data_IF_741506734944
#
_entry.id   IF_741506734944
#
_cell.length_a   1.000
_cell.length_b   1.000
_cell.length_c   1.000
_cell.angle_alpha   90.00
_cell.angle_beta   90.00
_cell.angle_gamma   90.00
#
_symmetry.space_group_name_H-M   'P 1'
#
loop_
_entity.id
_entity.type
_entity.pdbx_description
1 polymer ?
#
# COMPACT_ATOMS: atom_id res chain seq x y z
N UNK A 1 1.82 0.41 33.80
CA UNK A 1 1.50 1.92 34.19
C UNK A 1 0.61 2.06 32.58
N UNK A 2 -0.30 3.89 32.69
CA UNK A 2 -1.27 4.42 32.04
C UNK A 2 -0.54 5.44 31.52
N UNK A 3 -0.17 5.52 29.82
CA UNK A 3 -0.17 7.18 29.05
C UNK A 3 -1.21 7.58 28.88
N UNK A 4 -1.44 9.03 28.80
CA UNK A 4 -3.00 9.49 28.32
C UNK A 4 -1.64 10.95 28.05
N UNK A 5 -2.50 11.07 26.35
CA UNK A 5 -2.06 12.05 25.44
C UNK A 5 -3.35 13.08 25.58
N UNK A 6 -3.30 14.59 26.03
CA UNK A 6 -4.74 15.23 26.30
C UNK A 6 -4.35 16.63 25.49
N UNK A 7 -5.58 17.18 25.42
CA UNK A 7 -5.29 18.87 25.02
C UNK A 7 -5.22 19.88 26.46
N UNK A 8 -4.69 20.90 26.62
CA UNK A 8 -4.39 22.07 27.54
C UNK A 8 -6.31 22.28 27.28
N UNK A 9 -6.43 22.67 28.63
CA UNK A 9 -7.84 23.50 28.71
C UNK A 9 -7.89 24.82 28.29
N UNK A 10 -8.94 25.32 28.18
CA UNK A 10 -9.04 27.30 26.92
C UNK A 10 -8.75 27.63 28.14
N UNK A 11 -7.64 28.87 27.89
CA UNK A 11 -6.93 30.19 28.73
C UNK A 11 -8.27 30.62 28.71
N UNK A 12 -8.64 31.35 29.61
CA UNK A 12 -10.19 32.63 29.88
C UNK A 12 -9.37 33.28 29.57
N UNK A 13 -9.61 34.26 28.47
CA UNK A 13 -9.59 35.64 28.03
C UNK A 13 -8.34 35.96 26.69
N UNK A 14 -8.50 34.69 25.71
CA UNK A 14 -7.96 35.33 24.35
C UNK A 14 -9.01 34.49 23.23
N UNK A 15 -9.36 35.33 22.72
CA UNK A 15 -10.68 35.00 22.08
C UNK A 15 -10.23 34.81 20.57
N UNK A 16 -9.19 34.31 20.41
CA UNK A 16 -8.42 33.61 18.64
C UNK A 16 -7.51 32.86 18.97
N UNK A 17 -7.06 32.21 19.74
CA UNK A 17 -6.24 30.97 19.86
C UNK A 17 -6.87 29.63 19.72
N UNK A 18 -8.00 29.25 18.48
CA UNK A 18 -7.57 27.57 18.75
C UNK A 18 -7.16 26.54 18.88
N UNK A 19 -5.68 26.99 18.89
CA UNK A 19 -5.11 25.71 18.83
C UNK A 19 -4.38 25.09 20.54
N UNK A 20 -4.24 24.32 20.76
CA UNK A 20 -4.16 23.86 22.29
C UNK A 20 -2.86 22.92 22.32
N UNK A 21 -2.12 23.19 23.35
CA UNK A 21 -1.14 22.12 23.50
C UNK A 21 -0.99 20.50 23.73
N UNK A 22 -0.58 19.89 23.26
CA UNK A 22 -0.33 18.19 23.43
C UNK A 22 0.45 18.09 24.52
N UNK A 23 -0.66 17.29 25.66
CA UNK A 23 -0.07 17.14 27.12
C UNK A 23 0.13 15.54 27.06
N UNK A 24 0.98 15.61 27.52
CA UNK A 24 1.30 13.91 27.82
C UNK A 24 1.28 13.43 29.39
N UNK A 25 0.57 12.54 29.90
CA UNK A 25 0.53 11.91 31.25
C UNK A 25 0.96 10.39 31.42
N UNK A 26 1.75 10.54 32.65
CA UNK A 26 2.01 9.17 33.21
C UNK A 26 1.62 8.32 34.35
N UNK A 27 0.89 7.69 34.67
CA UNK A 27 -0.27 7.34 35.88
C UNK A 27 0.49 5.23 36.37
N UNK A 28 1.41 5.52 37.71
CA UNK A 28 1.67 4.28 38.20
C UNK A 28 1.44 4.22 39.31
N UNK A 29 0.78 3.38 40.19
CA UNK A 29 0.30 3.42 41.58
C UNK A 29 0.15 5.52 41.98
N UNK A 30 1.20 5.29 42.49
CA UNK A 30 0.80 6.85 43.10
C UNK A 30 1.38 7.90 42.45
N UNK A 31 2.33 7.26 41.01
CA UNK A 31 3.20 8.44 40.68
C UNK A 31 1.90 9.08 39.39
N UNK A 32 1.84 10.46 39.36
CA UNK A 32 1.17 10.97 38.31
C UNK A 32 2.15 12.40 37.80
N UNK A 33 3.13 11.98 36.67
CA UNK A 33 4.06 12.62 36.06
C UNK A 33 2.92 13.09 34.66
N UNK A 34 3.13 14.76 34.68
CA UNK A 34 2.66 15.86 33.75
C UNK A 34 3.88 16.56 32.56
N UNK A 35 3.66 16.58 31.02
CA UNK A 35 3.98 17.58 31.27
C UNK A 35 3.20 18.25 29.68
N UNK A 36 4.14 19.45 29.26
CA UNK A 36 2.87 19.86 28.44
C UNK A 36 4.19 19.98 26.89
N UNK A 37 3.75 19.71 25.86
CA UNK A 37 4.59 19.50 24.80
C UNK A 37 4.91 21.27 23.90
N UNK A 38 5.63 20.88 22.55
CA UNK A 38 5.42 22.63 21.96
C UNK A 38 4.69 21.89 20.48
N UNK A 39 4.02 21.22 20.55
CA UNK A 39 2.97 20.52 19.63
C UNK A 39 1.46 21.31 19.65
N UNK A 40 1.10 21.68 18.68
CA UNK A 40 0.02 22.60 18.85
C UNK A 40 -1.10 21.56 18.08
N UNK A 41 -2.70 21.54 18.43
CA UNK A 41 -3.31 20.68 18.06
C UNK A 41 -4.91 21.75 18.42
N UNK A 42 -5.90 21.84 17.24
CA UNK A 42 -7.41 22.56 17.15
C UNK A 42 -8.15 21.10 17.84
N UNK A 43 -8.78 21.57 18.46
CA UNK A 43 -9.52 20.92 19.87
C UNK A 43 -10.60 19.81 18.84
N UNK A 44 -11.33 21.15 17.78
CA UNK A 44 -12.42 20.52 16.41
C UNK A 44 -11.90 19.34 16.24
N UNK A 45 -11.21 18.76 15.73
CA UNK A 45 -10.30 18.19 15.06
C UNK A 45 -9.62 16.60 15.59
N UNK A 46 -9.82 17.02 17.08
CA UNK A 46 -8.75 15.84 18.03
C UNK A 46 -9.50 14.93 18.61
N UNK A 47 -8.97 13.86 18.54
CA UNK A 47 -9.50 12.38 18.72
C UNK A 47 -9.01 12.25 20.31
N UNK A 48 -9.68 11.82 21.51
CA UNK A 48 -9.37 11.75 22.42
C UNK A 48 -9.24 10.46 22.84
N UNK A 49 -9.61 9.36 22.19
CA UNK A 49 -10.01 7.92 22.30
C UNK A 49 -8.68 7.37 21.22
N UNK A 50 -8.50 7.47 20.12
CA UNK A 50 -7.35 7.55 19.91
C UNK A 50 -6.67 8.67 19.63
N UNK A 51 -5.19 9.46 20.60
CA UNK A 51 -4.62 10.53 20.77
C UNK A 51 -4.03 10.84 19.71
N UNK A 52 -4.70 12.08 18.65
CA UNK A 52 -4.23 12.50 17.34
C UNK A 52 -5.02 13.18 16.70
N UNK A 53 -4.70 13.58 15.38
CA UNK A 53 -6.04 14.05 14.53
C UNK A 53 -6.88 13.34 13.91
N UNK A 54 -8.08 13.53 13.74
CA UNK A 54 -8.65 12.91 12.92
C UNK A 54 -8.89 13.26 11.30
N UNK A 55 -9.24 12.41 10.49
CA UNK A 55 -9.16 12.74 8.91
C UNK A 55 -9.90 13.52 8.50
N UNK A 56 -10.84 14.00 8.76
CA UNK A 56 -11.32 15.26 8.45
C UNK A 56 -10.79 16.65 8.97
N UNK A 57 -10.13 16.61 9.87
CA UNK A 57 -9.13 18.22 9.86
C UNK A 57 -8.59 18.79 8.87
N UNK A 58 -8.67 20.47 9.08
CA UNK A 58 -8.01 21.50 7.89
C UNK A 58 -6.95 20.99 7.49
N UNK A 59 -5.88 20.32 8.41
CA UNK A 59 -4.71 19.91 8.17
C UNK A 59 -4.82 19.25 6.80
N UNK A 60 -3.17 18.97 6.03
CA UNK A 60 -2.90 18.10 5.32
C UNK A 60 -2.70 16.58 5.36
N UNK A 61 -3.07 15.80 4.76
CA UNK A 61 -2.89 14.88 5.52
C UNK A 61 -1.66 13.96 5.42
N UNK A 62 -0.53 14.86 5.32
CA UNK A 62 0.98 15.18 5.58
C UNK A 62 1.10 15.58 7.06
N UNK A 63 0.94 16.25 6.94
CA UNK A 63 0.62 17.15 8.61
C UNK A 63 -0.44 16.54 9.61
N UNK A 64 -1.07 15.51 9.62
CA UNK A 64 -2.05 14.92 10.42
C UNK A 64 -0.86 14.09 10.58
N UNK A 65 -0.46 13.12 9.46
CA UNK A 65 0.37 11.93 9.86
C UNK A 65 1.79 12.05 10.47
N UNK A 66 2.28 13.27 10.63
CA UNK A 66 3.36 13.67 11.21
C UNK A 66 3.30 13.87 12.28
N UNK A 67 2.19 14.98 12.66
CA UNK A 67 1.95 15.46 14.07
C UNK A 67 1.44 13.77 14.91
N UNK A 68 0.61 12.88 14.25
CA UNK A 68 0.10 11.94 14.83
C UNK A 68 1.58 11.10 14.98
N UNK A 69 2.17 10.76 14.12
CA UNK A 69 3.47 10.05 14.27
C UNK A 69 4.48 10.75 15.21
N UNK A 70 4.63 12.04 15.69
CA UNK A 70 5.50 12.22 16.53
C UNK A 70 4.47 12.16 18.01
N UNK A 71 3.19 11.82 18.53
CA UNK A 71 2.64 11.97 19.30
C UNK A 71 2.85 10.10 19.57
N UNK A 72 2.78 9.40 18.35
CA UNK A 72 3.10 7.64 18.99
C UNK A 72 4.42 7.44 19.41
N UNK A 73 5.61 7.89 18.43
CA UNK A 73 7.18 8.27 19.01
C UNK A 73 7.18 8.45 20.38
N UNK A 74 6.83 9.40 20.91
CA UNK A 74 6.87 10.36 22.38
C UNK A 74 6.59 9.15 23.27
N UNK A 75 4.80 8.97 22.72
CA UNK A 75 4.54 7.59 23.66
C UNK A 75 5.52 6.46 23.61
N UNK A 76 5.79 5.90 22.54
CA UNK A 76 6.52 4.78 22.44
C UNK A 76 8.15 5.07 23.28
N UNK A 77 8.66 6.14 23.19
CA UNK A 77 9.71 6.30 24.44
C UNK A 77 9.68 6.39 25.60
N UNK A 78 8.10 7.12 26.27
CA UNK A 78 7.41 7.25 27.62
C UNK A 78 7.98 5.50 27.85
N UNK A 79 7.07 4.99 27.10
CA UNK A 79 6.78 3.38 27.17
C UNK A 79 8.36 2.55 27.85
N UNK A 80 9.25 3.14 26.83
CA UNK A 80 10.54 1.97 26.99
C UNK A 80 11.89 2.77 27.73
N UNK A 81 11.36 3.99 28.64
CA UNK A 81 12.59 4.59 29.26
C UNK A 81 11.68 5.09 30.83
N UNK A 82 10.30 4.65 30.77
CA UNK A 82 9.86 4.97 32.41
C UNK A 82 10.11 3.89 33.65
N UNK A 83 10.39 4.67 34.41
CA UNK A 83 11.15 3.87 35.46
C UNK A 83 10.58 4.02 36.88
N UNK A 84 9.65 3.23 37.84
CA UNK A 84 9.38 3.97 39.27
C UNK A 84 9.76 5.23 39.55
N UNK A 85 11.28 5.42 39.40
CA UNK A 85 11.71 6.48 40.18
C UNK A 85 11.77 7.94 39.34
N UNK A 86 11.13 7.83 38.38
CA UNK A 86 11.04 8.77 37.23
C UNK A 86 10.68 9.99 37.97
N UNK A 87 10.68 11.32 37.68
CA UNK A 87 10.04 12.23 38.35
C UNK A 87 9.08 13.37 36.89
N UNK A 88 8.61 14.43 36.86
CA UNK A 88 8.17 15.39 36.13
C UNK A 88 9.29 15.94 35.33
N UNK A 89 10.21 16.16 35.66
CA UNK A 89 11.45 16.59 34.95
C UNK A 89 12.01 15.53 33.89
N UNK A 90 12.06 14.54 34.29
CA UNK A 90 12.39 13.28 33.73
C UNK A 90 11.68 13.06 31.82
N UNK A 91 10.55 13.80 32.68
CA UNK A 91 9.36 13.25 31.11
C UNK A 91 9.51 14.89 30.11
N UNK A 92 9.42 15.50 31.19
CA UNK A 92 9.71 17.41 30.14
C UNK A 92 10.88 16.91 29.68
N UNK A 93 11.87 16.36 30.08
CA UNK A 93 12.99 16.62 29.41
C UNK A 93 13.35 15.64 28.15
N UNK A 94 12.43 14.14 28.04
CA UNK A 94 12.18 13.12 27.47
C UNK A 94 11.18 13.74 26.32
N UNK A 95 10.36 14.58 26.29
CA UNK A 95 9.22 15.10 25.20
C UNK A 95 10.07 16.21 24.26
N UNK A 96 10.68 17.24 25.39
CA UNK A 96 11.58 18.37 24.45
C UNK A 96 12.63 17.69 24.30
N UNK A 97 13.87 17.26 24.42
CA UNK A 97 14.93 16.32 23.33
C UNK A 97 14.24 15.52 22.18
N UNK A 98 13.11 14.91 22.44
CA UNK A 98 13.08 14.06 21.16
C UNK A 98 12.34 15.87 20.13
N UNK A 99 11.54 16.47 20.28
CA UNK A 99 10.92 17.44 19.28
C UNK A 99 12.30 18.26 18.98
N UNK A 100 13.37 18.87 19.73
CA UNK A 100 14.05 19.22 19.46
C UNK A 100 15.29 18.60 18.67
N UNK A 101 15.59 17.34 18.70
CA UNK A 101 16.97 16.98 17.92
C UNK A 101 15.84 15.49 17.49
N UNK A 102 14.70 15.49 17.30
CA UNK A 102 14.40 14.13 16.21
C UNK A 102 14.99 13.05 17.33
N UNK A 103 15.06 11.69 16.50
CA UNK A 103 15.22 10.14 17.13
C UNK A 103 16.88 10.49 17.06
N UNK A 104 17.84 11.14 17.54
CA UNK A 104 18.73 11.11 17.82
C UNK A 104 19.36 11.59 18.94
N UNK A 105 19.05 10.32 19.98
CA UNK A 105 19.12 10.59 21.38
C UNK A 105 20.36 10.07 22.11
N UNK A 106 21.52 10.87 21.72
CA UNK A 106 22.91 10.53 22.40
C UNK A 106 22.54 9.80 23.85
N UNK A 107 22.94 8.66 24.29
CA UNK A 107 22.76 8.14 25.83
C UNK A 107 23.78 8.49 26.15
N UNK A 108 24.32 9.52 26.99
CA UNK A 108 25.01 9.94 27.98
C UNK A 108 25.39 8.35 29.04
N UNK A 109 27.09 8.09 28.89
CA UNK A 109 27.76 6.85 28.99
C UNK A 109 28.07 7.37 30.65
N UNK A 110 27.22 6.38 31.61
CA UNK A 110 27.48 5.98 32.69
C UNK A 110 26.40 6.49 33.83
N UNK A 111 26.22 4.64 33.97
CA UNK A 111 25.83 4.28 35.43
C UNK A 111 25.40 2.75 34.84
N UNK A 112 26.23 1.98 35.07
CA UNK A 112 26.09 0.47 35.65
C UNK A 112 25.12 0.42 36.62
N UNK A 113 23.90 -0.48 35.30
CA UNK A 113 22.87 -0.80 36.38
C UNK A 113 22.26 -1.68 35.59
N UNK A 114 22.20 -3.14 35.34
CA UNK A 114 21.61 -4.50 35.36
C UNK A 114 20.38 -4.42 33.95
N UNK A 115 21.01 -4.89 33.22
CA UNK A 115 19.73 -5.25 31.88
C UNK A 115 18.57 -5.76 32.54
N UNK A 116 17.38 -5.24 31.99
CA UNK A 116 16.31 -5.45 31.85
C UNK A 116 15.84 -5.87 30.37
N UNK A 117 16.58 -6.62 29.21
CA UNK A 117 16.10 -6.24 28.08
C UNK A 117 14.55 -6.56 27.36
N UNK A 118 13.97 -5.60 26.79
CA UNK A 118 12.52 -6.13 26.33
C UNK A 118 12.47 -7.04 25.27
N UNK A 119 11.53 -8.05 25.06
CA UNK A 119 11.78 -9.08 24.38
C UNK A 119 11.89 -8.95 22.86
N UNK A 120 11.74 -7.74 22.50
CA UNK A 120 11.41 -7.47 20.99
C UNK A 120 13.16 -6.10 20.83
N UNK A 121 14.05 -6.52 21.68
CA UNK A 121 15.39 -6.34 21.52
C UNK A 121 16.79 -7.22 21.77
N UNK A 122 15.78 -8.43 22.06
CA UNK A 122 16.70 -9.63 22.75
C UNK A 122 16.14 -10.70 21.37
N UNK A 123 15.11 -10.46 20.86
CA UNK A 123 15.25 -11.28 19.58
C UNK A 123 15.94 -10.30 17.98
N UNK A 124 15.98 -9.33 18.58
CA UNK A 124 16.92 -9.22 17.05
C UNK A 124 18.69 -9.12 16.99
N UNK A 125 18.73 -9.77 18.54
CA UNK A 125 20.26 -9.63 18.62
C UNK A 125 20.74 -11.22 18.96
N UNK A 126 19.52 -12.17 18.91
CA UNK A 126 20.07 -14.05 18.46
C UNK A 126 19.65 -14.35 17.47
N UNK A 127 19.95 -13.30 16.06
CA UNK A 127 19.89 -13.93 14.89
C UNK A 127 21.63 -14.06 14.81
N UNK A 128 21.41 -15.60 14.17
CA UNK A 128 22.94 -15.89 14.36
C UNK A 128 23.44 -15.12 12.84
N UNK A 129 24.52 -14.91 12.94
CA UNK A 129 25.05 -14.33 12.02
C UNK A 129 24.95 -14.56 10.11
N UNK A 130 24.85 -15.68 10.53
CA UNK A 130 24.86 -16.67 9.13
C UNK A 130 23.43 -17.60 8.62
N UNK A 131 22.41 -17.05 9.44
CA UNK A 131 21.52 -17.54 9.31
C UNK A 131 20.35 -16.84 8.19
N UNK A 132 19.50 -17.48 7.42
CA UNK A 132 18.78 -17.57 6.18
C UNK A 132 18.21 -16.13 6.42
N UNK A 133 17.81 -15.39 7.49
CA UNK A 133 16.58 -14.70 7.97
C UNK A 133 17.64 -13.75 7.85
N UNK A 134 18.49 -13.70 8.46
CA UNK A 134 20.16 -12.50 8.73
C UNK A 134 20.70 -11.93 7.28
N UNK A 135 20.71 -12.85 6.13
CA UNK A 135 21.10 -12.56 4.54
C UNK A 135 20.01 -12.31 4.51
N UNK A 136 18.73 -12.56 4.32
CA UNK A 136 17.43 -11.53 3.55
C UNK A 136 17.47 -10.16 4.34
N UNK A 137 17.64 -10.28 5.50
CA UNK A 137 17.32 -8.92 5.95
C UNK A 137 18.73 -8.14 5.09
N UNK A 138 19.78 -8.09 5.14
CA UNK A 138 21.00 -7.64 4.40
C UNK A 138 20.79 -7.78 3.09
N UNK A 139 19.77 -8.88 2.11
CA UNK A 139 19.53 -8.56 0.96
C UNK A 139 19.01 -7.62 0.63
N UNK A 140 17.90 -7.20 1.55
CA UNK A 140 16.46 -6.02 1.51
C UNK A 140 17.10 -4.88 1.53
N UNK A 141 18.26 -4.59 2.53
CA UNK A 141 18.82 -2.96 3.03
C UNK A 141 19.71 -3.03 1.75
N UNK A 142 20.82 -3.78 1.27
CA UNK A 142 21.61 -3.50 -0.03
C UNK A 142 21.27 -3.32 -0.91
N UNK A 143 19.66 -3.73 -1.33
CA UNK A 143 19.12 -3.71 -2.66
C UNK A 143 19.01 -1.89 -3.27
N UNK A 144 19.19 -1.64 -4.26
CA UNK A 144 18.62 0.05 -4.94
C UNK A 144 17.33 -0.48 -5.65
N UNK A 145 16.10 -0.83 -4.72
CA UNK A 145 14.79 -0.59 -5.12
C UNK A 145 13.83 0.60 -4.17
N UNK A 146 13.07 0.80 -4.92
CA UNK A 146 12.00 1.79 -4.26
C UNK A 146 11.27 1.44 -3.18
N UNK A 147 11.08 2.16 -2.18
CA UNK A 147 10.98 1.90 -0.38
C UNK A 147 9.80 0.98 -0.37
N UNK A 148 8.73 1.04 -1.52
CA UNK A 148 7.43 0.24 -1.49
C UNK A 148 7.95 -1.40 -2.00
N UNK A 149 8.57 -1.56 -2.37
CA UNK A 149 9.31 -3.37 -2.88
C UNK A 149 9.78 -3.39 -1.74
N UNK A 150 10.79 -2.18 -0.73
CA UNK A 150 11.49 -2.70 0.25
C UNK A 150 10.51 -3.41 1.26
N UNK A 151 9.63 -2.25 1.27
CA UNK A 151 8.59 -2.41 2.19
C UNK A 151 7.88 -4.25 2.15
N UNK A 152 7.60 -4.15 0.98
CA UNK A 152 6.90 -5.76 0.67
C UNK A 152 7.70 -6.49 0.98
N UNK A 153 9.07 -6.73 0.53
CA UNK A 153 9.72 -7.93 0.91
C UNK A 153 10.08 -7.95 2.31
N UNK A 154 10.42 -6.50 3.17
CA UNK A 154 10.12 -6.82 3.99
C UNK A 154 9.16 -7.50 5.26
N UNK A 155 8.20 -7.23 4.27
CA UNK A 155 6.60 -8.41 4.65
C UNK A 155 6.51 -9.55 4.93
N UNK A 156 7.38 -10.33 3.62
CA UNK A 156 8.08 -11.19 3.65
C UNK A 156 8.80 -11.90 4.28
N UNK A 157 9.69 -11.30 4.85
CA UNK A 157 10.83 -11.30 5.95
C UNK A 157 9.59 -11.82 7.37
N UNK A 158 9.38 -10.84 7.34
CA UNK A 158 8.63 -10.79 8.75
C UNK A 158 7.63 -11.97 8.65
N UNK A 159 6.91 -12.70 7.89
CA UNK A 159 6.39 -14.07 7.92
C UNK A 159 7.42 -15.16 8.14
N UNK A 160 9.00 -15.18 7.57
CA UNK A 160 10.16 -16.06 7.73
C UNK A 160 10.21 -16.12 9.07
N UNK A 161 10.16 -14.86 9.14
CA UNK A 161 10.58 -14.96 11.40
C UNK A 161 9.99 -15.68 11.84
N UNK A 162 8.31 -15.45 11.80
CA UNK A 162 7.62 -16.36 12.19
C UNK A 162 7.33 -17.44 12.35
N UNK A 163 7.62 -18.30 11.21
CA UNK A 163 7.58 -19.61 10.32
C UNK A 163 8.31 -19.66 11.55
N UNK A 164 9.55 -19.22 11.56
CA UNK A 164 10.94 -20.30 12.11
C UNK A 164 11.01 -20.18 13.75
N UNK A 165 9.88 -18.83 14.30
CA UNK A 165 9.30 -18.75 15.79
C UNK A 165 8.47 -19.66 15.75
N UNK A 166 7.47 -20.15 14.79
CA UNK A 166 6.39 -20.74 15.66
C UNK A 166 7.05 -22.77 15.19
N UNK A 167 7.76 -22.63 14.17
CA UNK A 167 8.74 -24.07 14.56
C UNK A 167 9.45 -24.40 15.82
N UNK A 168 9.81 -23.37 16.68
CA UNK A 168 10.40 -23.69 17.87
C UNK A 168 9.53 -23.16 19.01
N UNK A 169 8.61 -22.34 19.30
CA UNK A 169 7.85 -22.36 20.21
C UNK A 169 6.53 -23.50 20.24
N UNK A 170 6.19 -22.94 19.26
CA UNK A 170 4.78 -24.34 18.85
C UNK A 170 5.16 -25.93 18.71
N UNK A 171 6.33 -25.97 17.57
CA UNK A 171 6.17 -27.49 17.29
C UNK A 171 7.60 -27.80 18.02
N UNK A 172 7.56 -27.06 19.35
CA UNK A 172 8.63 -27.77 19.90
C UNK A 172 10.29 -27.92 19.48
N UNK A 173 10.49 -27.48 18.32
CA UNK A 173 12.07 -27.68 17.53
C UNK A 173 12.77 -26.75 18.24
N UNK A 174 13.33 -26.88 19.90
CA UNK A 174 14.29 -26.35 19.79
C UNK A 174 15.90 -25.93 19.47
N UNK A 175 15.69 -24.69 19.05
CA UNK A 175 17.02 -24.49 17.67
C UNK A 175 16.65 -24.64 16.86
N UNK A 176 15.71 -24.75 16.14
CA UNK A 176 15.43 -24.35 14.31
C UNK A 176 15.78 -23.28 13.74
N UNK A 177 17.04 -23.36 12.60
CA UNK A 177 16.75 -21.96 12.00
C UNK A 177 16.94 -22.82 10.62
N UNK A 178 16.77 -21.57 9.65
CA UNK A 178 16.93 -21.82 8.49
C UNK A 178 18.29 -21.57 8.17
N UNK A 179 18.96 -22.04 7.18
CA UNK A 179 20.33 -21.66 6.73
C UNK A 179 20.42 -21.92 5.28
N UNK A 180 20.99 -21.19 4.83
CA UNK A 180 21.03 -20.93 2.73
C UNK A 180 21.75 -22.27 2.64
N UNK A 181 22.98 -23.31 3.40
CA UNK A 181 23.37 -24.46 2.40
C UNK A 181 22.58 -25.75 2.90
N UNK A 182 21.50 -25.96 3.99
CA UNK A 182 20.76 -26.65 3.78
C UNK A 182 19.58 -26.40 3.96
N UNK A 183 18.80 -25.39 2.71
CA UNK A 183 17.38 -25.59 2.41
C UNK A 183 17.45 -26.30 1.38
N UNK A 184 16.15 -27.33 1.47
CA UNK A 184 15.62 -27.88 0.24
C UNK A 184 14.34 -27.37 0.12
N UNK A 185 13.40 -28.19 -0.93
CA UNK A 185 12.16 -27.85 -1.29
C UNK A 185 11.30 -28.71 -0.58
N UNK A 186 11.96 -28.83 0.56
CA UNK A 186 10.48 -29.58 1.58
C UNK A 186 10.64 -28.54 2.25
N UNK A 187 11.81 -27.54 3.19
CA UNK A 187 11.55 -26.63 3.49
C UNK A 187 10.91 -25.33 3.14
N UNK A 188 10.96 -24.88 1.59
CA UNK A 188 9.98 -24.47 0.75
C UNK A 188 8.40 -24.73 0.77
N UNK A 189 8.46 -26.07 0.79
CA UNK A 189 6.85 -26.29 0.75
C UNK A 189 6.25 -26.22 2.36
N UNK A 190 7.30 -26.38 3.18
CA UNK A 190 6.90 -26.13 4.61
C UNK A 190 6.31 -25.07 4.83
N UNK A 191 7.40 -23.78 4.56
CA UNK A 191 7.47 -22.60 4.39
C UNK A 191 5.77 -21.70 3.67
N UNK A 192 5.75 -22.18 2.78
CA UNK A 192 4.42 -22.35 2.01
C UNK A 192 3.37 -22.83 3.15
N UNK A 193 3.31 -23.84 3.03
CA UNK A 193 1.90 -23.86 4.03
C UNK A 193 1.98 -23.65 5.15
N UNK A 194 2.94 -23.03 6.10
CA UNK A 194 2.52 -22.66 7.00
C UNK A 194 2.24 -21.02 6.60
N UNK A 195 2.91 -20.35 5.79
CA UNK A 195 1.80 -18.89 5.44
C UNK A 195 0.35 -19.18 4.99
N UNK A 196 0.11 -20.04 4.01
CA UNK A 196 -1.06 -20.29 3.37
C UNK A 196 -2.34 -20.44 4.50
N UNK A 197 -1.72 -20.94 5.68
CA UNK A 197 -2.78 -21.23 7.06
C UNK A 197 -2.40 -20.31 8.04
N UNK A 198 -1.59 -19.24 7.53
CA UNK A 198 -1.32 -18.21 9.38
C UNK A 198 -2.49 -17.58 9.74
N UNK A 199 -3.48 -17.50 9.00
CA UNK A 199 -4.81 -17.69 9.43
C UNK A 199 -5.57 -18.31 10.52
N UNK A 200 -5.43 -18.87 10.71
CA UNK A 200 -5.89 -20.39 10.96
C UNK A 200 -5.07 -20.78 12.40
N UNK A 201 -3.40 -20.37 12.24
CA UNK A 201 -2.76 -20.77 13.45
C UNK A 201 -2.77 -19.44 14.54
N UNK A 202 -3.23 -18.62 13.78
CA UNK A 202 -3.24 -17.22 14.23
C UNK A 202 -4.68 -17.20 15.21
N UNK A 203 -5.47 -17.89 14.77
CA UNK A 203 -6.92 -18.38 15.88
C UNK A 203 -6.61 -19.61 16.93
N UNK A 204 -5.84 -20.21 16.42
CA UNK A 204 -5.17 -21.54 17.21
C UNK A 204 -4.52 -20.90 18.80
N UNK A 205 -3.55 -20.16 18.24
CA UNK A 205 -2.24 -19.85 18.90
C UNK A 205 -2.32 -18.07 19.16
N UNK A 206 -3.16 -17.43 19.53
CA UNK A 206 -3.15 -15.94 19.83
C UNK A 206 -2.26 -15.32 21.07
N UNK A 207 -1.32 -16.16 21.57
CA UNK A 207 -0.51 -15.90 22.34
C UNK A 207 0.59 -15.86 22.22
N UNK A 208 1.09 -16.50 20.82
CA UNK A 208 2.27 -17.08 20.23
C UNK A 208 2.64 -15.95 19.12
N UNK A 209 1.02 -15.27 18.96
CA UNK A 209 1.07 -14.16 17.78
C UNK A 209 1.21 -12.77 18.33
N UNK A 210 1.17 -12.42 19.98
CA UNK A 210 0.92 -11.33 20.73
C UNK A 210 2.46 -10.49 20.49
N UNK A 211 3.76 -11.52 20.49
CA UNK A 211 4.97 -11.10 20.34
C UNK A 211 4.74 -10.52 18.85
N UNK A 212 4.37 -10.51 18.19
CA UNK A 212 4.64 -9.83 16.78
C UNK A 212 3.85 -8.92 16.30
N UNK A 213 4.56 -7.64 15.60
CA UNK A 213 3.82 -6.40 15.46
C UNK A 213 3.35 -6.21 14.47
N UNK A 214 2.01 -6.46 14.07
CA UNK A 214 1.16 -6.36 12.54
C UNK A 214 1.00 -4.83 11.97
N UNK A 215 1.63 -4.69 10.69
CA UNK A 215 1.49 -3.02 10.29
C UNK A 215 0.24 -3.21 10.43
N UNK A 216 -0.48 -1.62 10.83
CA UNK A 216 -1.26 -1.48 11.00
C UNK A 216 -2.24 -2.11 11.52
N UNK A 217 -2.14 -3.00 12.88
CA UNK A 217 -2.74 -3.74 13.37
C UNK A 217 -3.69 -4.85 12.25
N UNK A 218 -3.12 -5.36 11.41
CA UNK A 218 -3.94 -6.25 10.40
C UNK A 218 -3.31 -7.66 11.05
N UNK A 219 -4.29 -8.63 11.22
CA UNK A 219 -3.76 -9.30 11.95
C UNK A 219 -3.68 -9.77 10.71
N UNK A 220 -3.06 -12.09 10.54
CA UNK A 220 -3.30 -12.57 9.86
C UNK A 220 -4.16 -13.18 8.84
N UNK A 221 -4.59 -12.82 7.34
CA UNK A 221 -6.02 -13.43 6.66
C UNK A 221 -5.64 -14.42 6.01
N UNK A 222 -6.73 -14.96 5.49
CA UNK A 222 -6.52 -15.55 4.23
C UNK A 222 -5.72 -14.85 2.82
N UNK A 223 -4.77 -15.76 2.51
CA UNK A 223 -3.69 -14.82 1.32
C UNK A 223 -4.59 -15.33 -0.11
N UNK A 224 -4.33 -14.81 -1.18
CA UNK A 224 -4.82 -14.82 -2.67
C UNK A 224 -3.47 -16.06 -3.11
N UNK A 225 -3.70 -16.99 -3.82
CA UNK A 225 -2.43 -17.58 -4.79
C UNK A 225 -1.72 -16.86 -4.92
N UNK A 226 -2.15 -15.67 -5.95
CA UNK A 226 -1.02 -14.58 -7.01
C UNK A 226 -0.34 -13.36 -5.76
N UNK A 227 -1.05 -13.33 -4.27
CA UNK A 227 -0.13 -12.88 -3.13
C UNK A 227 0.71 -13.71 -2.75
N UNK A 228 0.28 -15.01 -2.56
CA UNK A 228 1.52 -15.96 -2.51
C UNK A 228 3.06 -16.49 -3.23
N UNK A 229 2.43 -16.56 -4.73
CA UNK A 229 3.15 -16.44 -5.91
C UNK A 229 4.64 -15.39 -5.65
N UNK A 230 4.16 -13.93 -5.32
CA UNK A 230 4.73 -12.80 -4.88
C UNK A 230 5.60 -13.01 -4.05
N UNK A 231 5.35 -13.55 -2.95
CA UNK A 231 5.79 -13.75 -1.56
C UNK A 231 7.09 -15.08 -2.08
N UNK A 232 6.85 -16.00 -2.92
CA UNK A 232 7.52 -17.10 -3.67
C UNK A 232 8.31 -16.13 -3.97
N UNK A 233 8.52 -15.01 -5.14
CA UNK A 233 9.60 -14.68 -5.98
C UNK A 233 10.44 -13.71 -5.14
N UNK A 234 10.29 -13.54 -4.07
CA UNK A 234 11.01 -12.31 -3.22
C UNK A 234 11.74 -13.40 -2.85
N UNK A 235 11.57 -14.52 -2.00
CA UNK A 235 12.31 -15.59 -1.54
C UNK A 235 13.64 -16.52 -2.79
N UNK A 236 12.79 -16.43 -3.83
CA UNK A 236 13.60 -16.62 -4.77
C UNK A 236 14.01 -15.92 -5.42
N UNK A 237 14.03 -14.83 -5.75
CA UNK A 237 14.96 -13.62 -5.79
C UNK A 237 16.30 -13.74 -5.18
N UNK A 238 15.88 -13.34 -3.44
CA UNK A 238 16.87 -13.58 -2.49
C UNK A 238 18.04 -14.73 -3.11
N UNK A 239 17.22 -16.08 -3.15
CA UNK A 239 18.22 -17.09 -3.02
C UNK A 239 18.74 -17.45 -4.29
N UNK A 240 18.49 -16.92 -5.57
CA UNK A 240 18.87 -16.78 -6.82
C UNK A 240 20.14 -15.40 -6.75
N UNK A 241 20.21 -14.54 -5.58
CA UNK A 241 21.54 -13.43 -5.48
C UNK A 241 22.31 -14.75 -4.74
N UNK A 242 21.77 -15.05 -3.75
CA UNK A 242 22.56 -15.68 -2.63
C UNK A 242 23.74 -16.47 -3.29
N UNK A 243 23.11 -17.69 -4.30
CA UNK A 243 23.99 -18.39 -4.97
C UNK A 243 25.17 -17.63 -5.97
N UNK A 244 24.37 -16.45 -6.90
CA UNK A 244 25.47 -15.77 -7.71
C UNK A 244 26.21 -14.90 -6.72
N UNK A 245 26.16 -14.48 -5.59
CA UNK A 245 27.66 -13.77 -5.04
C UNK A 245 28.18 -14.49 -3.90
N UNK A 246 27.72 -16.18 -4.25
CA UNK A 246 28.57 -16.64 -3.45
C UNK A 246 28.10 -16.97 -2.06
N UNK A 247 27.32 -16.62 -1.82
CA UNK A 247 26.82 -17.32 -0.27
C UNK A 247 26.68 -18.80 -0.21
N UNK A 248 26.20 -19.48 -0.98
CA UNK A 248 25.74 -20.64 -0.75
C UNK A 248 25.98 -21.26 -2.44
N UNK A 249 26.30 -22.62 -2.29
CA UNK A 249 26.00 -23.36 -3.33
C UNK A 249 24.82 -24.24 -3.47
N UNK A 250 24.80 -24.19 -2.62
CA UNK A 250 22.92 -24.72 -2.56
C UNK A 250 22.20 -24.65 -3.16
N UNK A 251 21.22 -25.62 -4.37
CA UNK A 251 20.33 -25.18 -4.74
C UNK A 251 18.82 -26.12 -4.77
N UNK A 252 19.11 -27.06 -3.87
CA UNK A 252 17.72 -28.35 -3.79
C UNK A 252 16.64 -27.18 -3.73
N UNK A 253 16.47 -26.25 -3.34
CA UNK A 253 15.39 -25.50 -2.89
C UNK A 253 14.91 -25.42 -4.33
N UNK A 254 15.42 -25.85 -5.06
CA UNK A 254 14.95 -25.10 -6.71
C UNK A 254 13.75 -26.61 -7.35
N UNK A 255 14.00 -27.72 -6.45
CA UNK A 255 13.11 -28.45 -6.92
C UNK A 255 11.39 -28.21 -6.02
N UNK A 256 11.34 -26.80 -5.51
CA UNK A 256 9.98 -26.53 -5.29
C UNK A 256 9.41 -25.36 -6.07
N UNK A 257 8.34 -25.64 -6.47
CA UNK A 257 7.70 -24.56 -7.72
C UNK A 257 6.68 -24.53 -7.32
N UNK A 258 6.05 -23.36 -8.36
CA UNK A 258 4.84 -22.55 -7.55
C UNK A 258 3.79 -22.42 -8.93
N UNK A 259 2.02 -22.89 -9.19
CA UNK A 259 1.56 -22.68 -10.49
C UNK A 259 1.82 -20.83 -11.06
N UNK A 260 1.99 -20.91 -11.75
CA UNK A 260 1.97 -19.53 -12.51
C UNK A 260 0.64 -18.69 -11.65
N UNK A 261 0.48 -17.12 -11.61
CA UNK A 261 -0.46 -16.51 -11.39
C UNK A 261 -1.72 -16.83 -12.14
N UNK A 262 -3.29 -16.51 -11.41
CA UNK A 262 -4.06 -17.00 -12.22
C UNK A 262 -5.25 -15.84 -12.52
N UNK A 263 -4.94 -14.58 -13.91
CA UNK A 263 -5.61 -13.44 -13.64
C UNK A 263 -7.47 -13.90 -14.36
N UNK A 264 -8.45 -13.57 -13.85
CA UNK A 264 -9.47 -13.23 -14.30
C UNK A 264 -9.77 -12.47 -15.54
N UNK A 265 -10.53 -12.49 -16.70
CA UNK A 265 -10.83 -11.64 -17.63
C UNK A 265 -11.19 -10.50 -17.07
N UNK A 266 -10.12 -9.19 -18.09
CA UNK A 266 -10.50 -7.99 -17.68
C UNK A 266 -12.08 -7.31 -17.44
N UNK A 267 -12.37 -6.78 -16.52
CA UNK A 267 -13.57 -5.70 -16.99
C UNK A 267 -13.64 -4.78 -16.89
N UNK A 268 -14.10 -4.44 -18.06
CA UNK A 268 -13.84 -3.16 -18.69
C UNK A 268 -15.40 -2.85 -18.81
N UNK A 269 -15.65 -1.27 -18.78
CA UNK A 269 -17.18 -0.67 -19.69
C UNK A 269 -17.53 -0.85 -20.89
N UNK A 270 -18.24 -1.07 -21.59
CA UNK A 270 -18.65 -0.60 -22.77
C UNK A 270 -18.54 0.92 -23.52
N UNK A 271 -18.52 1.21 -24.40
CA UNK A 271 -18.73 2.55 -25.10
C UNK A 271 -19.67 3.49 -24.38
N UNK A 272 -20.91 2.29 -24.68
CA UNK A 272 -22.12 3.21 -23.89
C UNK A 272 -22.51 3.08 -22.51
N UNK A 273 -21.87 2.33 -21.93
CA UNK A 273 -21.60 2.14 -20.23
C UNK A 273 -20.83 3.56 -20.31
N UNK A 274 -19.45 3.32 -20.93
CA UNK A 274 -19.02 5.06 -20.49
C UNK A 274 -19.54 6.14 -20.08
N UNK A 275 -20.58 6.05 -21.56
CA UNK A 275 -21.26 7.47 -21.94
C UNK A 275 -22.36 7.48 -21.32
N UNK A 276 -23.33 6.60 -20.65
CA UNK A 276 -23.96 6.49 -19.94
C UNK A 276 -23.60 7.16 -18.20
N UNK A 277 -22.37 6.83 -17.79
CA UNK A 277 -21.62 7.31 -17.02
C UNK A 277 -21.56 8.92 -17.07
N UNK A 278 -20.98 9.31 -18.52
CA UNK A 278 -20.36 10.71 -18.15
C UNK A 278 -22.06 11.69 -18.47
N UNK A 279 -22.74 11.09 -18.89
CA UNK A 279 -24.38 11.93 -19.20
C UNK A 279 -24.74 12.07 -17.71
N UNK A 280 -24.43 11.29 -16.85
CA UNK A 280 -25.01 10.82 -15.68
C UNK A 280 -25.19 12.49 -14.89
N UNK A 281 -26.55 12.93 -14.79
CA UNK A 281 -26.18 14.40 -13.84
C UNK A 281 -25.99 13.86 -12.42
N UNK A 282 -25.11 14.89 -11.78
CA UNK A 282 -23.77 14.97 -10.65
C UNK A 282 -23.94 16.27 -10.19
N UNK A 283 -24.62 17.23 -10.84
CA UNK A 283 -24.59 18.73 -10.39
C UNK A 283 -24.83 19.14 -9.07
N UNK A 284 -25.69 18.29 -8.24
CA UNK A 284 -25.72 18.14 -6.95
C UNK A 284 -24.79 17.77 -5.51
N UNK A 285 -23.77 16.90 -6.43
CA UNK A 285 -22.65 16.23 -5.69
C UNK A 285 -21.32 17.17 -6.70
N UNK A 286 -20.76 17.38 -6.34
CA UNK A 286 -19.66 18.05 -7.25
C UNK A 286 -18.12 17.33 -6.90
N UNK A 287 -18.56 16.58 -5.78
CA UNK A 287 -17.41 15.61 -5.44
C UNK A 287 -17.57 14.75 -6.41
N UNK A 288 -18.73 13.86 -6.67
CA UNK A 288 -18.52 12.58 -7.65
C UNK A 288 -18.71 12.97 -8.96
N UNK A 289 -19.21 14.41 -9.49
CA UNK A 289 -18.77 14.43 -10.63
C UNK A 289 -17.60 15.01 -11.06
N UNK A 290 -16.88 15.56 -10.27
CA UNK A 290 -15.10 15.75 -10.40
C UNK A 290 -14.34 14.09 -10.73
N UNK A 291 -15.24 13.43 -9.93
CA UNK A 291 -14.65 11.89 -10.19
C UNK A 291 -14.47 11.11 -11.54
N UNK A 292 -16.13 10.90 -11.89
CA UNK A 292 -16.86 10.59 -12.61
C UNK A 292 -16.14 11.16 -14.10
N UNK A 293 -15.70 12.75 -13.78
CA UNK A 293 -14.83 13.18 -14.80
C UNK A 293 -13.89 12.95 -15.31
N UNK A 294 -12.21 12.97 -13.99
CA UNK A 294 -11.45 12.62 -14.10
C UNK A 294 -11.24 10.72 -14.44
N UNK A 295 -12.48 9.84 -14.32
CA UNK A 295 -12.51 9.09 -14.45
C UNK A 295 -13.09 8.11 -16.48
N UNK A 296 -13.64 9.00 -16.51
CA UNK A 296 -14.24 9.40 -18.02
C UNK A 296 -12.62 10.11 -18.79
N UNK A 297 -12.10 10.53 -18.38
CA UNK A 297 -10.56 11.00 -18.74
C UNK A 297 -9.81 9.89 -18.86
N UNK A 298 -9.93 8.70 -17.77
CA UNK A 298 -8.74 7.67 -17.72
C UNK A 298 -9.07 6.81 -19.10
N UNK A 299 -10.54 6.77 -19.06
CA UNK A 299 -11.13 5.60 -20.41
C UNK A 299 -11.39 6.47 -21.42
N UNK A 300 -10.64 7.80 -21.56
CA UNK A 300 -10.79 8.20 -23.18
C UNK A 300 -8.89 8.34 -23.14
N UNK A 301 -8.02 8.47 -22.43
CA UNK A 301 -6.47 8.38 -22.82
C UNK A 301 -5.82 7.13 -22.66
N UNK A 302 -6.38 6.35 -21.26
CA UNK A 302 -5.67 5.42 -21.07
C UNK A 302 -4.63 5.26 -20.21
N UNK A 303 -4.50 6.30 -19.48
CA UNK A 303 -3.38 6.84 -18.32
C UNK A 303 -4.05 6.03 -17.07
N UNK A 304 -2.69 5.66 -16.42
CA UNK A 304 -2.35 5.16 -14.52
C UNK A 304 -3.01 6.60 -14.00
N UNK A 305 -3.55 5.79 -12.87
CA UNK A 305 -4.15 7.06 -12.32
C UNK A 305 -3.50 7.97 -11.56
N UNK A 306 -2.00 6.96 -10.72
CA UNK A 306 -0.59 7.71 -10.50
C UNK A 306 0.17 8.89 -11.79
N UNK A 307 -0.40 8.30 -13.44
CA UNK A 307 0.27 9.03 -14.30
C UNK A 307 -1.09 10.48 -14.08
N UNK A 308 -2.26 10.16 -13.99
CA UNK A 308 -3.19 11.24 -14.35
C UNK A 308 -3.23 12.78 -13.19
N UNK A 309 -2.55 11.81 -11.88
CA UNK A 309 -2.37 12.78 -10.74
C UNK A 309 -1.68 13.70 -10.55
N UNK A 310 -0.40 13.50 -12.04
CA UNK A 310 0.59 13.61 -12.11
C UNK A 310 0.58 14.79 -13.49
N UNK A 311 -0.21 14.75 -14.48
CA UNK A 311 -0.56 15.28 -15.53
C UNK A 311 -1.00 16.96 -14.92
N UNK A 312 -0.27 17.34 -16.24
CA UNK A 312 -0.25 19.14 -15.94
C UNK A 312 -0.93 19.24 -17.32
N UNK A 313 -1.44 21.14 -17.81
CA UNK A 313 -1.54 21.35 -18.65
C UNK A 313 -0.13 20.98 -20.28
N UNK A 314 0.87 21.24 -19.77
CA UNK A 314 2.15 21.35 -20.41
C UNK A 314 2.46 20.14 -20.89
N UNK A 315 1.77 18.65 -20.67
CA UNK A 315 1.74 17.65 -20.96
C UNK A 315 0.50 17.73 -22.45
N UNK A 316 0.15 18.60 -23.13
CA UNK A 316 -0.89 18.90 -23.76
C UNK A 316 0.07 19.54 -24.93
N UNK A 317 0.23 18.85 -26.07
CA UNK A 317 1.04 19.55 -27.20
C UNK A 317 0.00 18.87 -28.26
N UNK A 318 0.20 19.95 -29.82
CA UNK A 318 -0.15 19.64 -30.61
C UNK A 318 -1.34 19.15 -30.89
N UNK A 319 -2.71 18.93 -29.73
CA UNK A 319 -3.88 18.23 -29.91
C UNK A 319 -3.30 16.74 -29.19
N UNK A 320 -2.20 16.36 -29.05
CA UNK A 320 -1.94 14.89 -28.37
C UNK A 320 -1.13 15.07 -26.64
N UNK A 321 -2.05 14.34 -25.46
CA UNK A 321 -1.36 14.48 -24.22
C UNK A 321 -0.25 13.28 -24.30
N UNK A 322 0.81 14.26 -24.20
CA UNK A 322 2.38 13.37 -23.86
C UNK A 322 3.06 13.38 -22.33
N UNK A 323 3.33 12.15 -22.18
CA UNK A 323 3.77 11.86 -20.54
C UNK A 323 4.60 10.62 -20.51
N UNK A 324 5.36 10.07 -19.54
CA UNK A 324 6.47 9.22 -19.21
C UNK A 324 5.85 8.57 -18.13
N UNK A 325 5.34 7.52 -18.30
CA UNK A 325 4.53 7.06 -17.45
C UNK A 325 5.63 6.36 -16.18
N UNK A 326 5.39 7.29 -15.25
CA UNK A 326 5.93 7.02 -13.43
C UNK A 326 6.29 5.69 -13.15
N UNK A 327 5.74 4.48 -13.49
CA UNK A 327 5.71 3.34 -13.16
C UNK A 327 7.08 2.84 -13.96
N UNK A 328 7.10 2.60 -15.06
CA UNK A 328 8.32 2.43 -16.24
C UNK A 328 9.21 3.40 -16.50
N UNK A 329 9.02 4.17 -16.38
CA UNK A 329 9.95 5.80 -16.72
C UNK A 329 11.24 5.51 -16.03
N UNK A 330 11.39 4.88 -15.21
CA UNK A 330 13.09 4.17 -14.79
C UNK A 330 13.42 3.10 -14.95
N UNK A 331 12.83 2.28 -16.41
CA UNK A 331 13.48 1.22 -16.66
C UNK A 331 14.43 1.60 -18.18
N UNK A 332 15.39 1.55 -17.65
CA UNK A 332 16.94 1.54 -18.59
C UNK A 332 16.50 1.46 -20.00
N UNK A 333 15.99 0.15 -20.05
CA UNK A 333 15.85 -0.56 -21.59
C UNK A 333 14.53 -0.28 -22.68
N UNK A 334 13.33 0.42 -21.72
CA UNK A 334 12.75 0.68 -22.58
C UNK A 334 11.73 1.97 -21.79
N UNK A 335 12.02 3.29 -21.86
CA UNK A 335 11.27 4.63 -21.49
C UNK A 335 10.16 4.97 -22.39
N UNK A 336 8.81 4.13 -23.05
CA UNK A 336 8.24 4.96 -24.22
C UNK A 336 7.79 5.97 -23.66
N UNK A 337 7.43 7.24 -24.38
CA UNK A 337 6.68 8.39 -24.47
C UNK A 337 5.20 7.89 -24.90
N UNK A 338 4.46 8.07 -23.89
CA UNK A 338 2.93 8.03 -24.45
C UNK A 338 2.67 8.78 -25.04
N UNK A 339 1.98 9.01 -25.91
CA UNK A 339 1.31 10.28 -26.92
C UNK A 339 -0.14 9.70 -27.45
N UNK A 340 -1.11 10.23 -26.70
CA UNK A 340 -2.19 9.75 -27.14
C UNK A 340 -3.15 10.61 -27.35
N UNK A 341 -3.70 11.32 -28.36
CA UNK A 341 -4.62 11.82 -29.34
C UNK A 341 -5.83 12.55 -28.16
N UNK A 342 -6.06 13.84 -28.34
CA UNK A 342 -7.62 14.26 -27.63
C UNK A 342 -8.23 14.43 -28.30
N UNK A 343 -9.47 13.90 -28.01
CA UNK A 343 -10.84 13.87 -28.89
C UNK A 343 -11.02 15.04 -27.99
N UNK A 344 -12.71 15.23 -28.35
CA UNK A 344 -13.62 16.51 -28.12
C UNK A 344 -14.12 16.18 -27.00
N UNK A 345 -14.45 14.80 -26.60
CA UNK A 345 -14.79 14.27 -24.99
C UNK A 345 -13.65 14.76 -23.97
N UNK A 346 -12.55 14.42 -24.57
CA UNK A 346 -11.35 14.36 -23.62
C UNK A 346 -10.83 16.20 -23.10
N UNK A 347 -11.03 16.57 -24.38
CA UNK A 347 -10.98 18.05 -24.28
C UNK A 347 -12.08 19.07 -23.89
N UNK A 348 -13.25 18.66 -23.76
CA UNK A 348 -14.25 19.57 -22.48
C UNK A 348 -14.14 19.16 -21.65
N UNK A 349 -13.47 18.15 -21.26
CA UNK A 349 -13.22 17.68 -19.47
C UNK A 349 -12.16 18.38 -18.98
N UNK A 350 -10.58 18.51 -20.31
CA UNK A 350 -9.76 19.38 -19.36
C UNK A 350 -10.41 20.88 -19.68
N UNK A 351 -11.23 21.49 -20.60
CA UNK A 351 -11.48 23.10 -20.54
C UNK A 351 -12.15 22.91 -19.00
N UNK A 352 -13.21 22.01 -18.87
CA UNK A 352 -13.95 22.56 -17.59
C UNK A 352 -13.16 22.52 -16.43
N UNK A 353 -11.78 22.10 -16.34
CA UNK A 353 -11.03 22.37 -15.16
C UNK A 353 -9.97 23.13 -15.23
N UNK A 354 -9.98 23.78 -16.34
CA UNK A 354 -8.82 24.84 -16.63
C UNK A 354 -8.95 26.10 -16.16
N UNK A 355 -7.40 25.84 -15.17
CA UNK A 355 -7.45 27.16 -14.18
C UNK A 355 -8.11 26.89 -12.60
N UNK A 356 -8.80 25.72 -12.54
CA UNK A 356 -9.15 25.45 -11.10
C UNK A 356 -8.65 25.05 -10.30
N UNK A 357 -7.08 24.05 -10.67
CA UNK A 357 -6.18 23.25 -9.78
C UNK A 357 -5.10 23.33 -10.38
N UNK A 358 -4.41 24.88 -10.55
CA UNK A 358 -3.64 25.62 -10.75
C UNK A 358 -2.92 24.54 -12.47
N UNK A 359 -1.70 24.47 -12.42
CA UNK A 359 -1.26 23.58 -13.64
C UNK A 359 -1.32 22.38 -13.69
N UNK A 360 -2.33 21.49 -12.64
CA UNK A 360 -2.72 20.62 -13.20
C UNK A 360 -4.17 20.59 -13.90
N UNK A 361 -3.98 19.02 -14.69
CA UNK A 361 -5.35 18.76 -15.42
C UNK A 361 -6.44 18.69 -14.70
N UNK A 362 -6.25 18.10 -13.71
CA UNK A 362 -7.32 17.86 -12.83
C UNK A 362 -7.38 17.77 -11.31
N UNK A 363 -8.57 18.33 -10.45
CA UNK A 363 -8.28 18.59 -9.14
C UNK A 363 -8.19 17.06 -8.06
N UNK A 364 -7.28 16.71 -8.39
CA UNK A 364 -6.66 15.66 -7.55
C UNK A 364 -6.63 15.25 -6.32
N UNK A 365 -7.44 14.29 -5.39
CA UNK A 365 -7.81 14.24 -4.15
C UNK A 365 -7.17 12.99 -3.81
N UNK A 366 -7.75 12.39 -2.60
CA UNK A 366 -7.02 11.24 -2.31
C UNK A 366 -7.20 9.83 -3.06
N UNK A 367 -6.95 9.13 -3.17
CA UNK A 367 -7.15 8.31 -4.60
C UNK A 367 -7.96 7.11 -3.59
N UNK A 368 -8.07 6.80 -2.74
CA UNK A 368 -9.02 6.13 -1.77
C UNK A 368 -10.51 6.05 -2.34
N UNK A 369 -10.62 7.43 -1.87
CA UNK A 369 -12.12 8.44 -1.82
C UNK A 369 -12.27 8.23 -3.64
N UNK A 370 -11.48 8.01 -4.65
CA UNK A 370 -11.72 8.67 -5.57
C UNK A 370 -12.28 7.03 -6.55
N UNK A 371 -11.51 5.43 -5.73
CA UNK A 371 -11.97 4.20 -6.28
C UNK A 371 -13.58 4.14 -5.83
N UNK A 372 -13.82 4.90 -4.67
CA UNK A 372 -15.36 4.13 -3.84
C UNK A 372 -16.35 5.25 -4.21
N UNK A 373 -15.97 6.47 -5.06
CA UNK A 373 -16.44 7.34 -5.68
C UNK A 373 -16.96 6.95 -6.99
N UNK A 374 -15.73 6.03 -7.85
CA UNK A 374 -16.38 5.79 -9.39
C UNK A 374 -17.39 4.57 -8.88
N UNK A 375 -17.42 3.63 -7.98
CA UNK A 375 -18.73 2.76 -7.83
C UNK A 375 -19.73 3.34 -7.60
N UNK A 376 -19.74 4.17 -6.60
CA UNK A 376 -21.29 5.03 -6.59
C UNK A 376 -21.64 5.88 -7.81
N UNK A 377 -20.66 6.30 -8.27
CA UNK A 377 -20.98 7.33 -9.67
C UNK A 377 -21.68 6.03 -10.80
N UNK A 378 -20.54 4.65 -11.00
CA UNK A 378 -21.52 3.68 -11.46
C UNK A 378 -22.59 2.95 -11.57
N UNK A 379 -23.02 3.12 -10.09
CA UNK A 379 -24.36 2.78 -9.57
C UNK A 379 -24.71 3.68 -10.00
N UNK A 380 -25.10 4.90 -9.91
CA UNK A 380 -26.19 6.08 -10.16
C UNK A 380 -26.31 6.32 -11.03
N UNK A 381 -25.45 5.92 -12.46
CA UNK A 381 -25.35 5.94 -13.68
C UNK A 381 -25.95 4.64 -14.27
N UNK A 382 -26.85 3.81 -13.77
CA UNK A 382 -27.81 2.54 -13.62
C UNK A 382 -26.90 1.29 -14.21
N UNK A 383 -25.77 1.31 -15.06
CA UNK A 383 -24.56 0.29 -15.41
C UNK A 383 -24.70 -0.47 -13.90
N UNK A 384 -25.36 -1.59 -14.74
CA UNK A 384 -25.65 -2.66 -13.71
C UNK A 384 -25.50 -4.05 -14.18
N UNK A 385 -24.76 -4.17 -15.29
CA UNK A 385 -24.43 -5.56 -15.81
C UNK A 385 -23.90 -6.40 -15.32
N UNK A 386 -23.76 -7.65 -15.05
CA UNK A 386 -23.56 -8.59 -14.26
C UNK A 386 -22.18 -9.21 -15.58
N UNK A 387 -20.97 -9.39 -14.19
CA UNK A 387 -19.84 -9.77 -14.49
C UNK A 387 -19.14 -10.54 -13.92
N UNK A 388 -18.75 -11.63 -14.44
CA UNK A 388 -18.18 -12.84 -13.90
C UNK A 388 -16.67 -12.44 -13.11
N UNK A 389 -16.62 -12.75 -11.75
CA UNK A 389 -15.50 -12.38 -11.02
C UNK A 389 -14.84 -13.52 -10.62
N UNK A 390 -13.58 -13.86 -11.01
CA UNK A 390 -12.74 -15.24 -9.44
C UNK A 390 -12.39 -14.52 -7.89
N UNK A 391 -13.01 -15.03 -7.48
CA UNK A 391 -12.81 -15.03 -5.63
C UNK A 391 -11.45 -15.26 -5.83
N UNK A 392 -10.35 -14.50 -5.39
CA UNK A 392 -8.97 -14.51 -5.53
C UNK A 392 -8.54 -15.19 -4.03
N UNK A 393 -9.45 -16.05 -3.65
CA UNK A 393 -8.86 -16.46 -2.34
C UNK A 393 -9.66 -18.13 -2.71
N UNK A 394 -10.90 -18.81 -3.35
CA UNK A 394 -11.39 -19.88 -3.12
C UNK A 394 -11.31 -20.27 -4.93
N UNK A 395 -11.26 -19.54 -5.68
CA UNK A 395 -10.80 -19.40 -7.21
C UNK A 395 -12.37 -19.96 -7.60
N UNK A 396 -13.07 -19.83 -7.21
CA UNK A 396 -15.26 -19.64 -7.95
C UNK A 396 -15.21 -18.53 -8.45
N UNK A 397 -15.60 -18.52 -9.30
CA UNK A 397 -16.48 -17.90 -10.46
C UNK A 397 -17.82 -17.28 -9.44
N UNK A 398 -17.83 -15.55 -9.37
CA UNK A 398 -18.91 -15.08 -8.47
C UNK A 398 -19.32 -13.92 -9.55
N UNK A 399 -20.89 -14.25 -9.53
CA UNK A 399 -21.21 -13.28 -10.63
C UNK A 399 -21.40 -11.84 -9.43
N UNK A 400 -21.10 -10.70 -10.07
CA UNK A 400 -21.30 -9.47 -9.41
C UNK A 400 -21.70 -8.14 -10.39
N UNK A 401 -22.80 -7.11 -10.01
CA UNK A 401 -22.73 -6.32 -10.79
C UNK A 401 -21.59 -5.70 -11.11
N UNK A 402 -21.08 -4.58 -12.05
CA UNK A 402 -20.09 -4.63 -12.62
C UNK A 402 -19.79 -3.08 -11.91
N UNK A 403 -20.69 -2.66 -11.33
CA UNK A 403 -20.52 -0.96 -10.43
C UNK A 403 -19.59 -1.18 -8.95
N UNK A 404 -19.96 -2.43 -8.96
CA UNK A 404 -19.13 -3.12 -7.38
C UNK A 404 -17.58 -3.46 -8.02
N UNK A 405 -17.46 -3.78 -9.06
CA UNK A 405 -16.23 -3.96 -9.18
C UNK A 405 -15.24 -3.27 -10.26
N UNK A 406 -16.01 -1.88 -10.67
CA UNK A 406 -14.44 -0.90 -11.41
C UNK A 406 -14.02 -0.04 -10.32
N UNK A 407 -12.92 -0.12 -11.11
CA UNK A 407 -11.79 0.73 -10.22
C UNK A 407 -10.69 1.62 -11.13
N UNK A 408 -10.61 2.42 -10.24
CA UNK A 408 -9.74 3.19 -10.76
C UNK A 408 -8.58 2.79 -12.41
N UNK A 409 -8.48 1.26 -12.50
CA UNK A 409 -7.24 0.53 -13.13
C UNK A 409 -8.98 0.00 -14.45
N UNK A 410 -9.91 -0.35 -14.74
CA UNK A 410 -10.69 -0.37 -15.13
C UNK A 410 -11.19 0.91 -16.14
N UNK A 411 -10.70 2.14 -15.68
CA UNK A 411 -10.49 3.09 -16.94
C UNK A 411 -9.93 2.54 -18.20
N UNK A 412 -8.75 2.13 -17.47
CA UNK A 412 -7.68 2.21 -18.45
C UNK A 412 -7.58 0.94 -19.29
N UNK A 413 -8.70 -0.52 -18.63
CA UNK A 413 -8.85 -1.55 -19.38
C UNK A 413 -9.93 -1.45 -20.35
N UNK A 414 -10.95 -0.03 -20.20
CA UNK A 414 -11.84 0.40 -21.11
C UNK A 414 -11.61 0.87 -22.02
N UNK A 415 -9.78 1.64 -21.72
CA UNK A 415 -9.59 2.23 -23.35
C UNK A 415 -8.49 1.43 -24.18
N UNK A 416 -8.62 0.42 -23.58
CA UNK A 416 -7.85 -0.72 -24.51
C UNK A 416 -8.17 -1.95 -24.81
N UNK A 417 -9.31 -2.23 -23.93
CA UNK A 417 -10.41 -3.17 -24.67
C UNK A 417 -11.52 -2.89 -25.57
N UNK A 418 -11.50 -1.80 -25.21
CA UNK A 418 -12.09 -0.69 -26.95
C UNK A 418 -12.05 -0.72 -28.10
N UNK A 419 -10.48 -0.26 -28.37
CA UNK A 419 -9.38 -0.19 -28.83
C UNK A 419 -9.14 -1.17 -29.80
N UNK A 420 -9.01 -2.19 -29.12
CA UNK A 420 -8.56 -3.39 -29.54
C UNK A 420 -9.69 -3.82 -30.55
N UNK A 421 -10.97 -3.85 -29.74
CA UNK A 421 -12.11 -3.93 -30.42
C UNK A 421 -12.45 -3.86 -32.11
N UNK A 422 -11.75 -2.00 -31.89
CA UNK A 422 -11.78 -1.56 -33.00
C UNK A 422 -10.91 -1.95 -33.87
N UNK A 423 -9.23 -1.75 -33.71
CA UNK A 423 -7.98 -1.37 -34.43
C UNK A 423 -7.32 -2.79 -34.79
N UNK A 424 -7.62 -3.84 -33.68
CA UNK A 424 -7.18 -4.96 -33.31
C UNK A 424 -5.55 -4.93 -33.74
N UNK A 425 -4.88 -3.84 -33.75
CA UNK A 425 -3.49 -3.59 -33.16
C UNK A 425 -2.69 -3.31 -31.90
N UNK A 426 -2.09 -4.45 -31.12
CA UNK A 426 -1.54 -4.47 -29.96
C UNK A 426 -0.72 -4.15 -29.64
N UNK A 427 0.57 -3.56 -31.04
CA UNK A 427 1.70 -1.87 -30.99
C UNK A 427 0.92 -0.66 -30.76
N UNK A 428 0.51 -0.72 -32.11
CA UNK A 428 -0.32 0.80 -31.65
C UNK A 428 -0.91 1.45 -30.48
N UNK A 429 -1.59 0.30 -30.22
CA UNK A 429 -1.87 0.34 -28.32
C UNK A 429 -0.99 0.22 -27.23
N UNK A 430 0.09 -0.61 -27.46
CA UNK A 430 0.94 -0.81 -26.35
C UNK A 430 1.72 0.99 -26.13
N UNK A 431 1.91 1.48 -27.45
CA UNK A 431 2.35 3.22 -28.06
C UNK A 431 1.92 4.01 -27.10
N UNK A 432 0.68 4.03 -26.97
CA UNK A 432 -0.54 5.12 -26.45
C UNK A 432 -0.46 4.99 -24.81
N UNK A 433 -0.02 3.79 -24.44
CA UNK A 433 -0.42 3.35 -22.87
C UNK A 433 1.14 3.23 -22.41
N UNK A 434 1.81 2.98 -22.87
CA UNK A 434 3.19 2.70 -22.53
C UNK A 434 3.44 1.51 -22.00
N UNK A 435 2.79 0.06 -22.38
CA UNK A 435 2.44 -1.04 -22.17
C UNK A 435 4.03 -1.47 -22.99
N UNK A 436 5.05 -2.67 -22.65
CA UNK A 436 5.71 -3.47 -23.46
C UNK A 436 4.87 -4.60 -24.18
N UNK A 437 4.81 -4.39 -25.65
CA UNK A 437 4.55 -4.88 -26.76
C UNK A 437 4.08 -6.48 -26.22
N UNK A 438 4.89 -6.87 -25.61
CA UNK A 438 4.26 -8.74 -25.60
C UNK A 438 4.15 -8.71 -24.35
N UNK A 439 3.80 -7.52 -23.39
CA UNK A 439 3.88 -7.67 -21.70
C UNK A 439 3.03 -8.73 -21.84
N UNK A 440 2.93 -9.41 -20.42
CA UNK A 440 2.27 -10.70 -19.63
C UNK A 440 0.40 -10.03 -19.32
N UNK A 441 0.56 -8.24 -19.34
CA UNK A 441 -0.68 -7.72 -18.60
C UNK A 441 -1.16 -7.71 -20.25
N UNK A 442 -0.48 -7.37 -21.29
CA UNK A 442 -1.38 -6.51 -22.37
C UNK A 442 -1.92 -8.00 -22.81
N UNK A 443 -1.17 -9.35 -22.95
CA UNK A 443 -2.13 -10.90 -23.26
C UNK A 443 -3.07 -10.52 -22.70
N UNK A 444 -3.87 -10.38 -21.64
CA UNK A 444 -5.06 -10.41 -20.95
C UNK A 444 -6.45 -10.08 -21.73
N UNK A 445 -5.92 -8.82 -22.09
CA UNK A 445 -6.70 -8.29 -23.54
C UNK A 445 -7.07 -9.13 -24.65
N UNK A 446 -6.21 -10.24 -24.77
CA UNK A 446 -6.57 -11.58 -25.81
C UNK A 446 -7.77 -12.09 -25.69
N UNK A 447 -8.16 -12.31 -24.39
CA UNK A 447 -9.55 -13.06 -23.41
C UNK A 447 -10.68 -12.47 -24.18
N UNK A 448 -10.46 -11.01 -24.47
CA UNK A 448 -11.45 -10.38 -25.96
C UNK A 448 -11.95 -10.74 -27.06
N UNK A 449 -10.69 -11.80 -27.72
CA UNK A 449 -10.80 -12.36 -28.89
C UNK A 449 -11.62 -13.27 -29.04
N UNK A 450 -12.31 -13.83 -28.08
CA UNK A 450 -12.96 -14.69 -27.68
C UNK A 450 -14.40 -14.46 -28.43
N UNK A 451 -15.08 -13.62 -27.91
CA UNK A 451 -16.02 -12.92 -28.36
C UNK A 451 -16.09 -11.94 -29.77
N UNK A 452 -14.97 -11.21 -29.72
CA UNK A 452 -14.62 -11.08 -31.30
C UNK A 452 -14.50 -12.46 -32.50
N UNK A 453 -13.96 -13.52 -32.27
CA UNK A 453 -14.34 -14.37 -33.17
C UNK A 453 -15.45 -14.73 -33.09
N UNK A 454 -16.53 -14.85 -32.47
CA UNK A 454 -18.07 -15.14 -32.33
C UNK A 454 -18.46 -14.43 -33.25
N UNK A 455 -18.33 -12.87 -33.28
CA UNK A 455 -18.54 -11.86 -34.16
C UNK A 455 -18.12 -12.08 -35.77
N UNK A 456 -17.00 -12.73 -35.80
CA UNK A 456 -16.24 -13.09 -36.93
C UNK A 456 -16.54 -14.31 -37.60
N UNK A 457 -17.19 -15.26 -37.21
CA UNK A 457 -17.91 -16.22 -37.64
C UNK A 457 -19.02 -16.10 -38.33
N UNK A 458 -20.09 -14.83 -37.77
CA UNK A 458 -21.35 -14.48 -37.94
C UNK A 458 -21.08 -14.03 -39.52
N UNK A 459 -19.89 -13.25 -39.70
CA UNK A 459 -19.56 -12.50 -41.09
C UNK A 459 -19.17 -13.39 -42.27
N UNK A 460 -19.14 -14.45 -42.04
CA UNK A 460 -18.91 -15.60 -43.21
C UNK A 460 -20.02 -16.25 -43.36
N UNK A 461 -21.47 -16.47 -42.63
CA UNK A 461 -22.18 -17.28 -42.68
C UNK A 461 -23.47 -15.87 -43.81
#
# INVERSE_FOLDING_TARGET
>A
MKISVYLTSAQKGSADIRLRQVCFRVREGAADLRTRSSLLADPEYWDETIPGYRRTSKLTAREIKELNKKIEDITVLIHEQYSKNRDGSWLRNLVKNYLENGNRVSIPQNATSQKVQSQDAIQANQAEPDSFIEHFRRFIEGRKICDKRKCSMSGTLKKLVRHQEYKRQIEGRKGFTLYLDNLTANDMQDIWDYIMDEYRRYAEHPEFYSQFTFVSGKVPVPLSHNFMTSVYRHIRSFLNWSVKNGLTTNERWRGFSVKNEVYGTPIFLTLDERDQILNTDLSHFPRLERHRDMFIFQCLVGCRVGDLYRLTIDNIRDGFLEYYPHKTGNCRTHNPLCRVPINDKAKALIDKYRGTCGNKLFPCNNQLWYTEDIKVVTMIAGVTRTVVVQNPKTREAVERPIYLEVTTHTARKTFIANLYRLVKDPALIASMTGHAEYSKAFRRYRAIEEDMKKELVTLID
#
